data_IF_986853867005
#
_entry.id   IF_986853867005
#
_cell.length_a   1.000
_cell.length_b   1.000
_cell.length_c   1.000
_cell.angle_alpha   90.00
_cell.angle_beta   90.00
_cell.angle_gamma   90.00
#
_symmetry.space_group_name_H-M   'P 1'
#
loop_
_entity.id
_entity.type
_entity.pdbx_description
1 polymer ?
#
# COMPACT_ATOMS: atom_id res chain seq x y z
N UNK A 1 2.08 7.61 21.28
CA UNK A 1 2.52 6.15 21.60
C UNK A 1 1.62 5.67 21.11
N UNK A 2 1.36 4.87 19.48
CA UNK A 2 0.39 4.04 19.41
C UNK A 2 1.06 2.47 20.02
N UNK A 3 0.99 1.83 20.48
CA UNK A 3 0.76 0.64 20.87
C UNK A 3 0.78 -0.41 19.34
N UNK A 4 1.01 -1.27 18.80
CA UNK A 4 0.38 -1.64 17.39
C UNK A 4 -0.45 -2.77 18.45
N UNK A 5 -1.72 -2.50 18.19
CA UNK A 5 -2.95 -3.08 18.61
C UNK A 5 -2.81 -4.49 18.00
N UNK A 6 -2.71 -5.76 18.19
CA UNK A 6 -2.57 -7.16 18.05
C UNK A 6 -3.80 -7.44 16.55
N UNK A 7 -4.38 -6.77 16.55
CA UNK A 7 -5.10 -6.09 15.42
C UNK A 7 -4.72 -5.88 14.22
N UNK A 8 -3.92 -4.96 14.65
CA UNK A 8 -3.31 -4.25 13.50
C UNK A 8 -2.36 -4.76 12.44
N UNK A 9 -2.04 -5.96 13.69
CA UNK A 9 -1.29 -7.09 12.44
C UNK A 9 -1.76 -7.81 12.24
N UNK A 10 -3.12 -8.58 12.07
CA UNK A 10 -3.57 -9.69 11.42
C UNK A 10 -4.02 -8.48 10.03
N UNK A 11 -4.55 -7.34 10.24
CA UNK A 11 -4.65 -6.33 9.34
C UNK A 11 -3.88 -6.23 8.38
N UNK A 12 -2.37 -6.17 8.58
CA UNK A 12 -1.06 -6.05 8.24
C UNK A 12 -0.84 -7.61 7.19
N UNK A 13 -0.87 -8.38 7.55
CA UNK A 13 -0.55 -9.66 7.34
C UNK A 13 -1.58 -10.17 6.13
N UNK A 14 -2.98 -9.57 6.06
CA UNK A 14 -3.64 -10.25 5.41
C UNK A 14 -2.99 -9.47 4.02
N UNK A 15 -3.34 -7.89 4.26
CA UNK A 15 -2.51 -7.41 3.08
C UNK A 15 -1.63 -7.68 2.67
N UNK A 16 -0.07 -8.15 3.28
CA UNK A 16 0.87 -8.57 2.91
C UNK A 16 0.87 -9.78 1.54
N UNK A 17 -0.56 -10.71 2.14
CA UNK A 17 -0.69 -11.59 1.68
C UNK A 17 -0.82 -11.72 0.22
N UNK A 18 -1.16 -10.18 -0.41
CA UNK A 18 -1.57 -10.41 -1.92
C UNK A 18 -0.07 -10.04 -2.45
N UNK A 19 0.51 -9.75 -2.01
CA UNK A 19 1.95 -9.52 -2.79
C UNK A 19 2.76 -10.42 -3.22
N UNK A 20 3.14 -10.87 -4.32
CA UNK A 20 3.93 -12.28 -5.25
C UNK A 20 5.25 -11.98 -4.31
N UNK A 21 5.73 -12.96 -3.92
CA UNK A 21 7.34 -13.00 -3.35
C UNK A 21 8.35 -13.50 -4.28
N UNK A 22 7.68 -14.36 -5.18
CA UNK A 22 8.78 -14.68 -6.27
C UNK A 22 8.83 -13.59 -7.27
N UNK A 23 7.90 -12.91 -7.16
CA UNK A 23 8.16 -11.42 -8.39
C UNK A 23 9.19 -10.51 -7.90
N UNK A 24 10.15 -10.45 -8.78
CA UNK A 24 11.67 -9.44 -8.32
C UNK A 24 11.28 -7.73 -8.79
N UNK A 25 9.97 -7.56 -9.12
CA UNK A 25 9.91 -6.26 -9.05
C UNK A 25 9.40 -5.24 -7.72
N UNK A 26 9.65 -3.76 -7.60
CA UNK A 26 9.17 -3.31 -6.37
C UNK A 26 8.20 -3.53 -6.42
N UNK A 27 8.39 -2.90 -4.98
CA UNK A 27 6.91 -3.28 -3.86
C UNK A 27 6.80 -2.12 -3.54
N UNK A 28 6.23 -1.22 -4.15
CA UNK A 28 5.58 0.41 -3.45
C UNK A 28 4.61 0.33 -2.02
N UNK A 29 5.14 0.94 -1.35
CA UNK A 29 4.34 1.02 0.08
C UNK A 29 3.89 2.45 0.08
N UNK A 30 2.60 3.02 0.13
CA UNK A 30 2.24 4.30 0.63
C UNK A 30 1.52 4.41 2.05
N UNK A 31 2.31 5.55 3.09
CA UNK A 31 1.73 5.74 3.68
C UNK A 31 2.29 5.05 5.06
N UNK A 32 3.64 4.32 5.01
CA UNK A 32 4.06 2.96 5.73
C UNK A 32 4.28 4.17 7.41
N UNK A 33 4.51 4.83 7.78
CA UNK A 33 4.07 5.39 9.21
C UNK A 33 5.43 4.79 10.17
N UNK A 34 4.87 3.93 10.84
CA UNK A 34 5.68 3.42 11.79
C UNK A 34 6.46 1.92 11.28
N UNK A 35 5.31 1.59 10.36
CA UNK A 35 5.91 0.48 9.84
C UNK A 35 5.50 -0.64 10.22
N UNK A 36 4.48 -1.62 10.47
CA UNK A 36 3.25 -1.96 10.51
C UNK A 36 3.11 -2.77 9.13
N UNK A 37 2.89 -2.67 8.43
CA UNK A 37 3.10 -3.40 6.81
C UNK A 37 4.24 -3.46 6.27
N UNK A 38 5.17 -2.67 6.74
CA UNK A 38 5.90 -2.87 5.84
C UNK A 38 6.60 -4.14 6.82
N UNK A 39 6.67 -4.51 7.99
CA UNK A 39 6.95 -5.79 8.53
C UNK A 39 6.38 -6.74 8.14
N UNK A 40 5.50 -6.92 7.98
CA UNK A 40 3.99 -7.67 7.68
C UNK A 40 4.77 -8.29 6.13
N UNK A 41 5.19 -7.28 5.04
CA UNK A 41 5.59 -7.77 4.14
C UNK A 41 7.00 -8.52 3.91
N UNK A 42 8.14 -8.12 5.20
CA UNK A 42 9.08 -8.38 5.51
C UNK A 42 8.86 -9.86 5.99
N UNK A 43 8.11 -10.13 6.64
CA UNK A 43 7.74 -11.91 7.41
C UNK A 43 7.01 -12.28 6.34
N UNK A 44 6.23 -11.94 5.10
CA UNK A 44 5.45 -12.55 4.34
C UNK A 44 7.12 -13.54 3.46
N UNK A 45 7.94 -12.51 3.42
CA UNK A 45 9.17 -13.31 2.30
C UNK A 45 9.49 -12.33 1.10
N UNK A 46 9.06 -10.59 1.54
CA UNK A 46 9.50 -9.56 0.38
C UNK A 46 10.46 -9.34 1.10
N UNK A 47 12.06 -9.58 -0.30
CA UNK A 47 13.05 -8.55 0.05
C UNK A 47 12.68 -7.26 0.78
N UNK A 48 13.40 -6.66 1.36
CA UNK A 48 13.87 -5.48 1.72
C UNK A 48 14.65 -4.71 0.87
N UNK A 49 15.26 -5.19 0.01
CA UNK A 49 15.82 -3.77 -1.34
C UNK A 49 14.75 -4.44 -2.44
N UNK A 50 13.53 -5.18 -2.46
CA UNK A 50 12.14 -4.46 -3.14
C UNK A 50 11.35 -3.24 -2.73
N UNK A 51 11.53 -3.42 -1.72
CA UNK A 51 10.86 -1.61 -0.78
C UNK A 51 10.66 -1.05 -1.39
N UNK A 52 10.33 -0.04 -2.12
CA UNK A 52 10.40 1.55 -1.93
C UNK A 52 8.57 2.47 -1.23
N UNK A 53 9.26 2.66 0.03
CA UNK A 53 8.10 3.40 1.05
C UNK A 53 8.21 4.56 0.80
N UNK A 54 6.87 5.28 0.69
CA UNK A 54 6.59 6.74 -0.07
C UNK A 54 5.61 7.13 1.29
N UNK A 55 6.70 8.20 2.31
CA UNK A 55 6.32 8.62 3.17
C UNK A 55 6.17 9.99 2.97
N UNK A 56 5.19 11.16 3.68
CA UNK A 56 5.36 12.07 3.84
C UNK A 56 5.86 13.10 4.85
N UNK A 57 5.71 12.46 5.92
CA UNK A 57 6.17 13.12 7.43
C UNK A 57 7.86 12.63 7.27
N UNK A 58 8.96 14.15 7.54
CA UNK A 58 9.84 13.51 8.16
C UNK A 58 10.68 12.86 9.10
N UNK A 59 9.68 12.55 9.88
CA UNK A 59 10.36 11.71 11.23
C UNK A 59 9.98 10.80 10.90
N UNK A 60 8.79 10.53 10.07
CA UNK A 60 8.35 8.69 9.90
C UNK A 60 9.53 8.11 8.32
N UNK A 61 10.06 9.05 7.86
CA UNK A 61 11.36 8.57 6.84
C UNK A 61 12.17 8.49 7.48
N UNK A 62 12.53 9.60 8.64
CA UNK A 62 14.02 9.27 9.34
C UNK A 62 13.95 7.86 9.87
N UNK A 63 12.80 7.48 10.61
CA UNK A 63 12.63 5.70 11.65
C UNK A 63 12.61 5.05 10.83
N UNK A 64 12.18 5.09 9.47
CA UNK A 64 12.20 4.03 8.29
C UNK A 64 13.49 3.96 7.94
N UNK A 65 14.16 4.28 7.47
CA UNK A 65 15.66 4.53 7.25
C UNK A 65 16.33 3.81 7.80
N UNK A 66 16.44 3.99 9.21
CA UNK A 66 17.25 3.72 10.56
C UNK A 66 17.16 2.25 10.64
N UNK A 67 15.21 1.57 10.13
CA UNK A 67 14.89 0.63 10.78
C UNK A 67 14.96 -0.23 9.35
N UNK A 68 15.03 0.18 8.37
CA UNK A 68 14.94 -0.94 7.18
C UNK A 68 15.99 -0.11 6.06
N UNK A 69 17.66 -0.01 6.45
CA UNK A 69 18.33 0.41 5.83
C UNK A 69 18.46 -0.55 4.53
N UNK A 70 17.99 -1.35 3.85
CA UNK A 70 17.78 -1.63 2.27
C UNK A 70 16.97 -1.21 1.41
N UNK A 71 15.61 -0.69 2.23
CA UNK A 71 14.68 -0.18 1.63
C UNK A 71 14.25 1.31 1.13
N UNK A 72 14.30 1.55 0.13
CA UNK A 72 14.19 2.38 -0.48
C UNK A 72 13.38 3.27 -0.11
N UNK A 73 13.76 4.96 0.55
CA UNK A 73 12.19 5.64 1.55
C UNK A 73 12.36 6.84 0.79
N UNK A 74 11.21 7.30 0.42
CA UNK A 74 11.21 8.04 -0.58
C UNK A 74 10.10 9.33 0.13
N UNK A 75 11.09 10.69 0.83
CA UNK A 75 9.72 11.56 1.09
C UNK A 75 9.12 12.27 0.24
N UNK A 76 7.40 12.28 0.08
CA UNK A 76 7.02 12.57 -0.62
C UNK A 76 5.09 12.65 -0.78
N UNK A 77 4.42 13.01 -1.17
CA UNK A 77 2.82 13.22 -1.33
C UNK A 77 2.62 11.62 -2.03
N UNK A 78 1.83 10.56 -1.74
CA UNK A 78 1.34 9.85 -2.27
C UNK A 78 0.67 10.13 -2.86
N UNK A 79 -0.18 11.23 -3.02
CA UNK A 79 -1.73 11.33 -3.37
C UNK A 79 -0.83 12.20 -4.97
N UNK A 80 0.48 12.36 -5.43
CA UNK A 80 1.06 12.76 -6.60
C UNK A 80 2.30 12.11 -6.74
N UNK A 81 1.54 10.74 -6.82
CA UNK A 81 2.72 9.79 -6.49
C UNK A 81 3.77 9.47 -8.16
N UNK A 82 2.86 10.17 -9.42
CA UNK A 82 3.13 10.20 -11.12
C UNK A 82 4.65 10.64 -10.35
N UNK A 83 4.72 12.25 -10.10
CA UNK A 83 5.78 13.12 -9.32
C UNK A 83 7.02 12.61 -8.63
N UNK A 84 6.53 11.76 -7.55
CA UNK A 84 6.82 11.47 -6.42
C UNK A 84 7.73 10.38 -6.86
N UNK A 85 7.58 9.34 -7.56
CA UNK A 85 7.99 8.49 -8.19
C UNK A 85 8.82 7.90 -9.71
N UNK A 86 8.24 8.98 -10.57
CA UNK A 86 8.55 9.29 -11.87
C UNK A 86 10.76 8.60 -12.32
N UNK A 87 11.10 9.09 -11.36
CA UNK A 87 12.62 8.74 -11.45
C UNK A 87 13.45 7.78 -10.86
N UNK A 88 12.26 6.99 -9.67
CA UNK A 88 12.42 6.59 -8.56
C UNK A 88 12.72 4.76 -8.83
N UNK A 89 11.44 4.36 -9.31
CA UNK A 89 11.40 3.23 -9.51
C UNK A 89 12.56 2.57 -10.94
N UNK A 90 13.14 1.54 -10.71
CA UNK A 90 14.10 0.71 -11.29
C UNK A 90 13.31 -0.14 -12.56
N UNK A 91 12.46 -0.73 -12.40
CA UNK A 91 10.94 -1.58 -13.03
C UNK A 91 9.66 -0.71 -12.91
N UNK A 92 8.81 -1.27 -13.97
CA UNK A 92 7.38 -1.52 -13.06
C UNK A 92 6.97 -2.13 -11.73
N UNK A 93 6.20 -1.26 -11.00
CA UNK A 93 6.64 -2.18 -9.52
C UNK A 93 5.41 -3.48 -9.38
N UNK A 94 5.51 -4.59 -9.18
CA UNK A 94 5.17 -6.07 -8.99
C UNK A 94 3.51 -6.11 -8.50
N UNK A 95 3.63 -4.87 -6.87
CA UNK A 95 2.55 -4.03 -6.42
C UNK A 95 2.11 -3.02 -5.86
N UNK A 96 1.84 -2.53 -5.43
CA UNK A 96 1.11 -1.10 -4.28
C UNK A 96 0.76 -1.65 -3.32
N UNK A 97 0.84 -1.18 -2.11
CA UNK A 97 0.07 -1.68 -1.03
C UNK A 97 -0.15 -0.23 -0.11
N UNK A 98 -1.33 0.26 0.29
CA UNK A 98 -1.68 1.42 0.84
C UNK A 98 -2.24 1.96 2.42
N UNK A 99 -1.23 1.84 3.06
CA UNK A 99 -1.75 2.26 4.44
C UNK A 99 -2.24 3.67 4.50
N UNK A 100 -2.85 4.10 3.26
CA UNK A 100 -3.43 5.84 2.98
C UNK A 100 -5.16 5.75 3.73
N UNK A 101 -5.66 6.36 4.33
CA UNK A 101 -6.86 6.52 4.96
C UNK A 101 -7.65 6.77 3.72
N UNK A 102 -7.62 6.53 2.54
CA UNK A 102 -8.33 6.77 1.54
C UNK A 102 -9.94 7.42 1.37
N UNK A 103 -10.40 7.17 1.70
CA UNK A 103 -12.22 7.32 2.47
C UNK A 103 -12.05 8.42 3.16
N UNK A 104 -11.15 9.32 3.70
CA UNK A 104 -11.23 11.02 4.37
C UNK A 104 -10.72 11.70 3.19
N UNK A 105 -10.25 11.18 1.76
CA UNK A 105 -10.16 12.16 0.24
C UNK A 105 -10.89 12.46 -0.43
N UNK A 106 -11.34 12.91 -1.17
CA UNK A 106 -12.38 13.09 -2.44
C UNK A 106 -12.13 11.97 -3.59
N UNK A 107 -13.50 12.09 -3.94
CA UNK A 107 -13.20 10.58 -5.04
C UNK A 107 -12.28 10.79 -5.70
N UNK A 108 -12.36 11.73 -6.44
CA UNK A 108 -11.50 12.49 -7.78
C UNK A 108 -9.84 12.09 -7.37
N UNK A 109 -9.23 12.54 -6.00
CA UNK A 109 -8.24 11.83 -5.45
C UNK A 109 -7.61 10.56 -5.63
N UNK A 110 -8.68 9.99 -4.69
CA UNK A 110 -8.67 8.43 -4.84
C UNK A 110 -8.89 7.81 -6.17
N UNK A 111 -9.45 8.15 -7.29
CA UNK A 111 -9.18 7.68 -8.60
C UNK A 111 -8.28 8.54 -9.41
N UNK A 112 -7.54 9.40 -8.86
CA UNK A 112 -6.45 9.66 -9.66
C UNK A 112 -4.91 8.86 -8.75
N UNK A 113 -4.79 8.42 -7.76
CA UNK A 113 -3.97 7.60 -7.03
C UNK A 113 -4.16 6.58 -7.79
N UNK A 114 -5.21 5.88 -8.04
CA UNK A 114 -5.31 4.50 -8.56
C UNK A 114 -4.63 4.21 -9.66
N UNK A 115 -5.35 5.30 -10.91
CA UNK A 115 -4.62 5.48 -12.39
C UNK A 115 -3.24 5.57 -11.70
N UNK A 116 -2.81 6.69 -11.33
CA UNK A 116 -1.09 6.55 -11.35
C UNK A 116 -0.46 5.80 -10.86
N UNK A 117 -0.81 4.92 -9.57
CA UNK A 117 -0.56 3.71 -9.59
C UNK A 117 -0.46 2.48 -10.57
N UNK A 118 -1.57 2.75 -11.32
CA UNK A 118 -1.63 1.57 -12.05
C UNK A 118 -0.40 1.76 -13.54
N UNK A 119 -0.34 3.05 -13.96
CA UNK A 119 0.49 4.05 -14.86
C UNK A 119 2.42 3.52 -14.32
N UNK A 120 2.32 2.92 -12.78
CA UNK A 120 3.82 2.57 -12.64
C UNK A 120 3.74 1.16 -12.05
N UNK A 121 2.75 0.26 -12.53
CA UNK A 121 2.45 -1.02 -11.93
C UNK A 121 2.63 -1.80 -13.55
N UNK A 122 3.20 -3.31 -12.87
CA UNK A 122 2.93 -4.44 -14.25
C UNK A 122 1.17 -4.77 -14.17
N UNK A 123 1.10 -4.75 -15.47
CA UNK A 123 -0.05 -5.20 -15.83
C UNK A 123 -1.04 -6.51 -14.87
N UNK A 124 -1.72 -6.09 -14.25
CA UNK A 124 -2.51 -7.29 -13.16
C UNK A 124 -2.12 -7.22 -12.03
N UNK A 125 -1.02 -6.24 -11.59
CA UNK A 125 -0.60 -6.33 -10.42
C UNK A 125 -1.51 -5.84 -9.80
N UNK A 126 -1.22 -6.14 -8.12
CA UNK A 126 -2.14 -5.63 -7.22
C UNK A 126 -2.09 -4.51 -6.40
N UNK A 127 -2.96 -3.90 -6.45
CA UNK A 127 -3.28 -2.25 -5.41
C UNK A 127 -3.87 -2.77 -4.52
N UNK A 128 -3.40 -2.97 -2.95
CA UNK A 128 -3.91 -3.48 -2.11
C UNK A 128 -4.12 -2.34 -0.85
N UNK A 129 -5.47 -2.15 -0.68
CA UNK A 129 -6.27 -1.15 0.32
C UNK A 129 -6.92 -1.58 1.42
N UNK A 130 -6.56 -1.15 2.77
CA UNK A 130 -7.74 -1.43 3.31
C UNK A 130 -8.91 -0.54 3.70
N UNK A 131 -9.73 -0.82 4.38
CA UNK A 131 -11.02 -0.01 4.79
C UNK A 131 -11.45 -0.53 6.24
N UNK A 132 -12.28 0.48 6.75
CA UNK A 132 -13.21 0.39 7.93
C UNK A 132 -14.37 0.32 7.27
N UNK A 133 -14.73 0.82 5.99
CA UNK A 133 -15.96 1.06 5.62
C UNK A 133 -16.26 -0.19 4.63
N UNK A 134 -17.77 -0.40 4.89
CA UNK A 134 -18.19 -1.84 3.93
C UNK A 134 -18.10 -1.65 2.68
N UNK A 135 -18.21 -0.43 1.97
CA UNK A 135 -18.09 -0.13 1.00
C UNK A 135 -16.38 0.02 0.27
N UNK A 136 -16.50 -0.21 -0.80
CA UNK A 136 -15.16 0.45 -1.66
C UNK A 136 -14.41 1.16 -1.68
N UNK A 137 -13.57 1.66 -1.11
CA UNK A 137 -12.76 3.29 -0.63
C UNK A 137 -12.93 3.43 -2.32
N UNK A 138 -12.67 2.51 -3.50
CA UNK A 138 -12.75 3.15 -4.87
C UNK A 138 -13.62 2.23 -5.56
N UNK A 139 -15.14 3.12 -5.75
CA UNK A 139 -16.19 2.66 -6.11
C UNK A 139 -15.68 1.79 -7.72
N UNK A 140 -16.64 0.72 -8.12
CA UNK A 140 -16.44 0.46 -9.52
C UNK A 140 -17.06 0.75 -10.31
N UNK A 141 -18.03 1.86 -10.25
CA UNK A 141 -18.97 2.50 -11.24
C UNK A 141 -18.17 3.54 -11.98
N UNK A 142 -16.69 3.81 -11.75
CA UNK A 142 -15.90 4.78 -12.22
C UNK A 142 -14.76 3.78 -13.60
N UNK A 143 -15.09 1.90 -13.41
CA UNK A 143 -14.78 1.74 -14.62
C UNK A 143 -12.92 1.03 -14.54
N UNK A 144 -12.42 0.71 -15.65
CA UNK A 144 -11.17 0.46 -15.94
C UNK A 144 -10.49 -0.14 -14.79
N UNK A 145 -11.23 -0.94 -14.27
CA UNK A 145 -10.21 -1.67 -13.14
C UNK A 145 -11.55 -2.91 -12.39
N UNK A 146 -10.85 -3.92 -12.22
CA UNK A 146 -11.26 -5.04 -11.29
C UNK A 146 -10.84 -4.61 -9.52
N UNK A 147 -12.27 -5.03 -8.98
CA UNK A 147 -12.02 -5.48 -7.14
C UNK A 147 -12.76 -6.09 -6.41
N UNK A 148 -11.52 -6.59 -5.71
CA UNK A 148 -11.90 -7.43 -5.27
C UNK A 148 -11.51 -7.55 -3.49
N UNK A 149 -12.80 -7.84 -2.52
CA UNK A 149 -12.35 -7.78 -0.78
C UNK A 149 -12.21 -8.75 -0.33
N UNK A 150 -11.83 -8.49 0.62
CA UNK A 150 -11.43 -10.29 1.79
C UNK A 150 -12.68 -10.09 2.54
N UNK A 151 -12.52 -10.88 3.29
CA UNK A 151 -13.26 -11.37 4.62
C UNK A 151 -13.16 -10.22 4.98
N UNK A 152 -14.31 -9.96 6.18
CA UNK A 152 -13.81 -8.91 7.29
C UNK A 152 -13.20 -9.19 8.25
N UNK A 153 -12.05 -8.61 8.63
CA UNK A 153 -11.13 -8.91 9.96
C UNK A 153 -12.04 -8.56 11.56
N UNK A 154 -12.28 -9.26 11.87
CA UNK A 154 -13.08 -8.84 12.69
C UNK A 154 -12.27 -9.23 14.25
N UNK A 155 -10.89 -9.32 13.75
CA UNK A 155 -9.99 -9.08 15.16
C UNK A 155 -9.42 -7.59 15.27
N UNK A 156 -9.67 -6.98 14.23
CA UNK A 156 -9.45 -5.39 14.37
C UNK A 156 -10.55 -4.66 14.73
N UNK A 157 -10.11 -3.79 15.55
CA UNK A 157 -11.45 -2.86 16.38
C UNK A 157 -11.16 -1.62 15.46
N UNK A 158 -12.22 -0.85 14.94
CA UNK A 158 -13.51 -1.38 14.25
C UNK A 158 -12.83 -2.78 13.22
N UNK A 159 -13.95 -3.61 12.81
CA UNK A 159 -13.18 -4.36 11.57
C UNK A 159 -13.05 -3.85 10.32
N UNK A 160 -11.93 -4.69 9.44
CA UNK A 160 -11.16 -3.80 8.48
C UNK A 160 -11.64 -4.97 7.44
N UNK A 161 -11.82 -4.53 6.40
CA UNK A 161 -11.56 -5.53 4.95
C UNK A 161 -10.39 -4.80 4.17
N UNK A 162 -9.73 -5.70 3.42
CA UNK A 162 -8.69 -5.66 2.33
C UNK A 162 -9.19 -5.43 1.02
N UNK A 163 -9.28 -4.68 0.36
CA UNK A 163 -9.19 -4.59 -1.21
C UNK A 163 -8.53 -4.62 -2.04
N UNK A 164 -8.57 -5.24 -2.89
CA UNK A 164 -7.29 -5.18 -4.17
C UNK A 164 -8.00 -5.00 -5.49
N UNK A 165 -7.36 -3.65 -6.28
CA UNK A 165 -7.53 -3.25 -7.54
C UNK A 165 -6.68 -4.02 -8.59
N UNK A 166 -7.20 -3.98 -9.55
CA UNK A 166 -5.99 -4.56 -10.53
C UNK A 166 -6.99 -4.21 -11.83
N UNK A 167 -5.84 -3.54 -12.47
CA UNK A 167 -6.27 -2.89 -14.15
C UNK A 167 -6.71 -3.47 -14.65
N UNK A 168 -7.97 -3.35 -15.56
CA UNK A 168 -8.55 -4.36 -16.67
C UNK A 168 -7.83 -4.81 -17.67
#
# INVERSE_FOLDING_TARGET
>A
MGAVMPSGRVLARTMAQYVDIKSTGPVVELGPGTGAITNALIEHGVDQKRLVLVEYNPGFCALLRDRYPQAKVVQGDAYTLRNTLWDVLSAPASAVVSGLPLVTKPIRMRLRLLRDAFDLMLPGAPFVQFTYSVASPVPRRFGGFTAEASERIWMNIPPARVWVYRKA
#
